data_IF_708297354249
#
_entry.id   IF_708297354249
#
_cell.length_a   1.000
_cell.length_b   1.000
_cell.length_c   1.000
_cell.angle_alpha   90.00
_cell.angle_beta   90.00
_cell.angle_gamma   90.00
#
_symmetry.space_group_name_H-M   'P 1'
#
loop_
_entity.id
_entity.type
_entity.pdbx_description
1 polymer ?
#
# COMPACT_ATOMS: atom_id res chain seq x y z
N UNK A 1 -12.42 14.68 -3.98
CA UNK A 1 -11.03 15.07 -4.35
C UNK A 1 -10.21 14.58 -5.45
N UNK A 2 -10.20 15.15 -6.57
CA UNK A 2 -9.35 14.18 -7.61
C UNK A 2 -7.61 13.87 -7.79
N UNK A 3 -7.45 15.08 -6.88
CA UNK A 3 -6.11 15.25 -6.94
C UNK A 3 -4.88 14.57 -5.48
N UNK A 4 -6.18 14.44 -4.72
CA UNK A 4 -5.52 14.67 -2.86
C UNK A 4 -5.08 13.08 -3.20
N UNK A 5 -3.94 13.10 -2.52
CA UNK A 5 -3.19 12.05 -1.97
C UNK A 5 -3.73 11.33 -0.99
N UNK A 6 -4.63 9.76 -0.98
CA UNK A 6 -5.35 9.22 -0.09
C UNK A 6 -4.24 7.82 0.23
N UNK A 7 -4.15 8.17 1.28
CA UNK A 7 -2.77 7.30 1.46
C UNK A 7 -3.43 6.41 3.12
N UNK A 8 -3.29 4.75 2.84
CA UNK A 8 -3.06 4.09 4.05
C UNK A 8 -1.56 4.43 4.77
N UNK A 9 -2.29 4.49 5.82
CA UNK A 9 -0.99 4.52 7.49
C UNK A 9 -0.76 3.14 7.71
N UNK A 10 -0.45 3.20 9.15
CA UNK A 10 -0.16 2.38 9.89
C UNK A 10 -1.59 1.74 9.92
N UNK A 11 -1.99 0.41 10.49
CA UNK A 11 -3.00 -0.54 11.14
C UNK A 11 -4.12 -0.72 10.27
N UNK A 12 -4.05 -0.80 8.50
CA UNK A 12 -4.93 -1.06 8.16
C UNK A 12 -4.92 -1.98 7.75
N UNK A 13 -4.18 -3.13 8.11
CA UNK A 13 -4.24 -4.37 8.12
C UNK A 13 -4.76 -5.53 9.45
N UNK A 14 -5.03 -4.71 10.51
CA UNK A 14 -5.44 -4.72 12.01
C UNK A 14 -6.68 -3.98 11.56
N UNK A 15 -7.17 -3.24 11.12
CA UNK A 15 -8.53 -2.45 10.56
C UNK A 15 -9.57 -3.35 9.46
N UNK A 16 -8.83 -3.34 8.22
CA UNK A 16 -9.43 -3.69 7.23
C UNK A 16 -8.99 -4.71 6.67
N UNK A 17 -7.63 -5.55 7.18
CA UNK A 17 -7.15 -7.07 6.73
C UNK A 17 -6.51 -6.68 5.12
N UNK A 18 -6.36 -7.85 4.66
CA UNK A 18 -5.75 -7.97 3.42
C UNK A 18 -6.98 -7.39 2.41
N UNK A 19 -8.04 -8.40 2.18
CA UNK A 19 -9.34 -7.65 1.56
C UNK A 19 -9.57 -6.50 1.47
N UNK A 20 -9.99 -6.11 2.59
CA UNK A 20 -9.83 -4.30 3.09
C UNK A 20 -9.33 -3.75 1.84
N UNK A 21 -7.67 -4.01 2.34
CA UNK A 21 -6.91 -3.14 1.51
C UNK A 21 -6.92 -3.25 0.26
N UNK A 22 -7.41 -4.31 -0.18
CA UNK A 22 -6.99 -4.80 -1.85
C UNK A 22 -8.25 -3.58 -1.95
N UNK A 23 -9.48 -3.98 -1.60
CA UNK A 23 -10.86 -2.96 -1.99
C UNK A 23 -10.78 -1.71 -1.86
N UNK A 24 -9.80 -1.00 -0.95
CA UNK A 24 -9.51 0.31 -0.86
C UNK A 24 -8.51 0.70 -1.82
N UNK A 25 -7.32 -0.23 -2.14
CA UNK A 25 -6.67 0.70 -3.62
C UNK A 25 -7.52 1.01 -4.98
N UNK A 26 -8.34 -0.77 -4.77
CA UNK A 26 -9.27 -0.03 -6.06
C UNK A 26 -9.93 0.43 -6.57
N UNK A 27 -10.52 1.36 -5.05
CA UNK A 27 -11.29 2.36 -4.61
C UNK A 27 -10.71 3.87 -4.96
N UNK A 28 -9.69 4.06 -4.86
CA UNK A 28 -9.08 5.22 -4.97
C UNK A 28 -8.06 5.68 -4.32
N UNK A 29 -7.63 4.70 -3.03
CA UNK A 29 -6.93 4.93 -2.23
C UNK A 29 -5.13 4.97 -3.52
N UNK A 30 -4.49 5.92 -3.08
CA UNK A 30 -3.49 6.11 -3.95
C UNK A 30 -1.69 6.19 -3.43
N UNK A 31 -1.98 5.84 -1.88
CA UNK A 31 -0.54 5.52 -1.31
C UNK A 31 -0.64 4.59 -0.10
N UNK A 32 0.50 4.05 -0.19
CA UNK A 32 0.44 3.34 1.30
C UNK A 32 1.88 3.39 1.85
N UNK A 33 1.95 3.85 3.03
CA UNK A 33 2.81 3.23 4.24
C UNK A 33 3.65 2.25 4.33
N UNK A 34 4.87 1.63 3.47
CA UNK A 34 5.12 0.19 3.77
C UNK A 34 6.48 0.17 5.07
N UNK A 35 6.73 -0.75 5.55
CA UNK A 35 7.91 -1.39 6.35
C UNK A 35 7.84 -1.07 7.71
N UNK A 36 7.09 -1.13 8.66
CA UNK A 36 7.38 -0.69 9.91
C UNK A 36 6.90 0.46 9.91
N UNK A 37 5.42 0.85 10.30
CA UNK A 37 4.72 2.38 10.03
C UNK A 37 4.95 3.15 10.73
N UNK A 38 6.29 3.50 10.63
CA UNK A 38 6.77 4.90 10.89
C UNK A 38 6.78 4.77 12.36
N UNK A 39 6.05 5.10 13.42
CA UNK A 39 5.68 4.73 14.71
C UNK A 39 5.23 3.76 15.92
N UNK A 40 4.90 2.56 14.74
CA UNK A 40 4.11 0.95 15.18
C UNK A 40 5.15 0.01 13.90
N UNK A 41 5.21 -1.27 14.66
CA UNK A 41 5.45 -2.59 14.07
C UNK A 41 3.84 -2.55 13.08
N UNK A 42 4.61 -2.90 11.96
CA UNK A 42 3.53 -3.20 11.03
C UNK A 42 4.22 -4.54 10.12
N UNK A 43 3.46 -4.71 8.76
CA UNK A 43 3.59 -5.76 8.23
C UNK A 43 5.10 -5.56 7.26
N UNK A 44 6.30 -6.75 6.93
CA UNK A 44 7.04 -6.12 6.03
C UNK A 44 6.30 -5.91 5.12
N UNK A 45 7.67 -5.22 4.37
CA UNK A 45 7.55 -4.14 2.91
C UNK A 45 7.09 -5.26 1.68
N UNK A 46 7.91 -5.97 1.96
CA UNK A 46 7.59 -7.33 0.81
C UNK A 46 6.15 -7.78 0.52
N UNK A 47 5.54 -7.83 1.29
CA UNK A 47 4.09 -7.95 1.25
C UNK A 47 2.85 -6.77 1.17
N UNK A 48 3.32 -5.85 1.04
CA UNK A 48 3.14 -4.20 0.45
C UNK A 48 3.00 -4.20 -1.05
N UNK A 49 4.66 -5.05 -1.55
CA UNK A 49 5.24 -4.85 -3.10
C UNK A 49 4.69 -6.19 -3.56
N UNK A 50 4.09 -7.40 -2.88
CA UNK A 50 3.63 -8.51 -3.73
C UNK A 50 2.01 -8.12 -3.89
N UNK A 51 1.46 -6.99 -3.31
CA UNK A 51 0.06 -6.76 -3.51
C UNK A 51 0.75 -5.99 -4.61
N UNK A 52 1.00 -4.88 -4.59
CA UNK A 52 1.15 -4.04 -5.90
C UNK A 52 1.05 -4.45 -6.83
N UNK A 53 2.11 -5.86 -6.99
CA UNK A 53 2.35 -6.65 -8.28
C UNK A 53 0.97 -7.32 -8.92
N UNK A 54 0.35 -7.95 -7.62
CA UNK A 54 -0.84 -8.78 -7.76
C UNK A 54 -2.00 -7.95 -8.54
N UNK A 55 -1.92 -6.45 -7.96
CA UNK A 55 -2.69 -5.14 -8.51
C UNK A 55 -2.06 -4.71 -10.11
N UNK A 56 -1.41 -5.25 -10.51
CA UNK A 56 -0.37 -4.42 -11.64
C UNK A 56 -0.15 -3.08 -11.54
N UNK A 57 0.32 -2.81 -10.27
CA UNK A 57 0.32 -0.86 -9.90
C UNK A 57 1.82 -1.33 -9.59
N UNK A 58 2.64 -1.02 -10.75
CA UNK A 58 4.19 -0.44 -11.08
C UNK A 58 4.79 0.91 -9.88
N UNK A 59 5.94 0.09 -9.17
CA UNK A 59 6.42 1.09 -8.57
C UNK A 59 7.78 1.88 -9.34
N UNK A 60 7.24 2.73 -9.51
CA UNK A 60 8.08 3.61 -10.56
C UNK A 60 9.90 3.62 -10.04
N UNK A 61 10.37 3.74 -8.91
CA UNK A 61 11.19 3.60 -8.09
C UNK A 61 12.42 2.37 -8.58
N UNK A 62 11.53 0.97 -7.95
CA UNK A 62 11.92 0.45 -8.53
C UNK A 62 12.05 -0.22 -10.37
N UNK A 63 11.24 0.26 -11.06
CA UNK A 63 11.15 0.12 -12.48
C UNK A 63 12.27 1.26 -13.46
N UNK A 64 13.08 1.38 -12.38
CA UNK A 64 14.27 2.45 -13.02
C UNK A 64 15.95 1.52 -12.14
N UNK A 65 15.46 0.67 -11.72
CA UNK A 65 16.88 0.10 -11.03
C UNK A 65 16.90 -1.27 -11.98
N UNK A 66 15.64 -1.87 -12.54
CA UNK A 66 15.80 -3.02 -13.79
C UNK A 66 15.73 -2.81 -15.45
#
# INVERSE_FOLDING_TARGET
MPRTILRYAGGRELTLGDLGTRDGLLGGINAVIVGNYLTTLGRPASEDLALLDDLKMPVKALSATL
#
